data_IF_825454314073
#
_entry.id   IF_825454314073
#
_cell.length_a   1.000
_cell.length_b   1.000
_cell.length_c   1.000
_cell.angle_alpha   90.00
_cell.angle_beta   90.00
_cell.angle_gamma   90.00
#
_symmetry.space_group_name_H-M   'P 1'
#
loop_
_entity.id
_entity.type
_entity.pdbx_description
1 polymer ?
#
# COMPACT_ATOMS: atom_id res chain seq x y z
N UNK A 1 15.41 -2.97 16.96
CA UNK A 1 15.02 -2.28 18.46
C UNK A 1 13.80 -2.74 19.05
N UNK A 2 12.52 -3.35 19.33
CA UNK A 2 12.10 -4.17 20.40
C UNK A 2 12.02 -5.07 20.64
N UNK A 3 12.93 -6.04 19.80
CA UNK A 3 14.07 -7.58 20.35
C UNK A 3 15.01 -6.83 21.83
N UNK A 4 15.35 -5.75 21.19
CA UNK A 4 16.97 -5.02 22.27
C UNK A 4 16.00 -4.65 23.37
N UNK A 5 14.41 -4.01 23.19
CA UNK A 5 13.69 -3.17 24.28
C UNK A 5 13.31 -4.21 25.12
N UNK A 6 12.91 -5.76 24.54
CA UNK A 6 12.40 -6.90 25.50
C UNK A 6 13.93 -7.76 26.12
N UNK A 7 14.70 -7.62 25.55
CA UNK A 7 16.45 -8.35 26.45
C UNK A 7 16.36 -6.92 27.45
N UNK A 8 16.41 -5.65 27.65
CA UNK A 8 16.65 -4.42 28.33
C UNK A 8 15.74 -5.04 29.49
N UNK A 9 14.59 -5.09 29.30
CA UNK A 9 13.21 -5.04 30.31
C UNK A 9 13.71 -6.61 30.96
N UNK A 10 13.47 -7.74 30.48
CA UNK A 10 14.33 -8.65 30.90
C UNK A 10 15.47 -8.36 31.98
N UNK A 11 16.63 -8.02 31.71
CA UNK A 11 17.62 -7.60 32.41
C UNK A 11 17.12 -6.99 33.23
N UNK A 12 16.34 -5.99 33.02
CA UNK A 12 15.82 -4.87 34.10
C UNK A 12 14.88 -5.76 35.47
N UNK A 13 14.61 -6.88 35.22
CA UNK A 13 13.22 -7.55 35.81
C UNK A 13 14.39 -8.92 37.15
N UNK A 14 15.15 -8.94 35.99
CA UNK A 14 16.23 -9.58 36.60
C UNK A 14 17.31 -9.04 37.52
N UNK A 15 17.46 -7.54 37.59
CA UNK A 15 18.41 -6.84 38.28
C UNK A 15 17.10 -6.64 39.63
N UNK A 16 16.09 -6.01 39.25
CA UNK A 16 14.86 -6.24 39.98
C UNK A 16 14.76 -7.69 41.78
N UNK A 17 14.92 -8.16 40.69
CA UNK A 17 14.65 -9.29 41.42
C UNK A 17 16.28 -9.87 42.44
N UNK A 18 17.32 -9.49 42.00
CA UNK A 18 18.30 -9.43 42.92
C UNK A 18 18.55 -8.17 44.07
N UNK A 19 17.82 -7.04 43.57
CA UNK A 19 17.80 -6.42 44.75
C UNK A 19 16.53 -6.80 45.69
N UNK A 20 16.19 -7.09 45.17
CA UNK A 20 14.74 -8.13 46.59
C UNK A 20 15.25 -8.94 47.51
N UNK A 21 16.29 -10.12 46.58
CA UNK A 21 16.68 -10.97 47.43
C UNK A 21 18.37 -10.17 48.53
N UNK A 22 18.75 -8.97 47.62
CA UNK A 22 19.77 -8.81 48.35
C UNK A 22 19.15 -7.95 49.75
N UNK A 23 18.17 -6.79 49.56
CA UNK A 23 17.16 -6.54 50.59
C UNK A 23 16.93 -7.44 51.75
N UNK A 24 15.82 -8.72 51.26
CA UNK A 24 16.01 -9.29 52.37
C UNK A 24 16.77 -9.92 53.09
N UNK A 25 17.61 -10.09 52.76
CA UNK A 25 18.76 -11.15 53.01
C UNK A 25 19.73 -9.77 54.08
N UNK A 26 19.68 -8.79 53.77
CA UNK A 26 20.03 -7.62 54.19
C UNK A 26 19.73 -7.04 55.56
N UNK A 27 18.39 -6.85 55.40
CA UNK A 27 17.99 -6.98 56.54
C UNK A 27 17.57 -7.91 57.92
N UNK A 28 17.53 -9.08 57.41
CA UNK A 28 17.82 -10.39 58.11
C UNK A 28 18.85 -10.33 58.75
N UNK A 29 20.13 -10.07 57.79
CA UNK A 29 21.70 -9.96 58.80
C UNK A 29 21.79 -8.91 59.56
N UNK A 30 21.62 -7.78 58.67
CA UNK A 30 21.86 -6.52 60.02
C UNK A 30 20.46 -6.37 60.98
N UNK A 31 19.79 -6.61 60.64
CA UNK A 31 18.96 -6.17 61.74
C UNK A 31 17.80 -7.54 62.67
N UNK A 32 18.23 -8.55 62.04
CA UNK A 32 17.99 -9.76 62.52
C UNK A 32 16.71 -9.86 62.61
N UNK A 33 16.02 -9.84 61.33
CA UNK A 33 14.38 -9.81 61.39
C UNK A 33 14.39 -11.48 60.60
N UNK A 34 12.71 -11.28 60.69
CA UNK A 34 12.46 -12.90 60.10
C UNK A 34 12.23 -12.34 58.51
N UNK A 35 11.88 -13.67 58.01
CA UNK A 35 12.07 -13.37 56.17
C UNK A 35 11.28 -12.91 55.95
N UNK A 36 10.01 -12.84 56.52
CA UNK A 36 8.83 -12.55 56.34
C UNK A 36 8.44 -10.86 56.79
N UNK A 37 8.98 -10.41 57.57
CA UNK A 37 9.05 -8.86 57.96
C UNK A 37 10.35 -7.92 56.95
N UNK A 38 11.67 -8.64 57.22
CA UNK A 38 12.30 -8.63 56.17
C UNK A 38 12.27 -8.34 54.28
N UNK A 39 10.80 -9.41 53.95
CA UNK A 39 10.83 -9.27 52.76
C UNK A 39 9.66 -8.13 52.73
N UNK A 40 8.78 -8.14 53.70
CA UNK A 40 7.40 -6.87 53.76
C UNK A 40 8.24 -5.42 53.83
N UNK A 41 9.12 -5.09 54.17
CA UNK A 41 9.85 -3.91 54.25
C UNK A 41 10.92 -3.73 52.86
N UNK A 42 11.26 -4.65 52.06
CA UNK A 42 11.85 -4.46 50.64
C UNK A 42 10.99 -4.12 49.97
N UNK A 43 9.43 -4.74 50.25
CA UNK A 43 8.45 -4.52 48.74
C UNK A 43 7.91 -3.63 49.10
N UNK A 44 7.32 -3.14 50.12
CA UNK A 44 6.74 -1.52 50.78
C UNK A 44 7.94 -0.40 50.09
N UNK A 45 9.32 -0.93 50.03
CA UNK A 45 10.63 0.01 49.89
C UNK A 45 10.46 0.74 48.33
N UNK A 46 10.40 -0.72 47.21
CA UNK A 46 10.55 -0.60 46.40
C UNK A 46 8.96 -0.54 45.40
N UNK A 47 8.29 -0.96 46.02
CA UNK A 47 6.83 -0.60 45.08
C UNK A 47 6.23 1.41 45.34
N UNK A 48 7.50 1.90 46.34
CA UNK A 48 7.28 3.11 46.95
C UNK A 48 6.14 3.09 47.83
N UNK A 49 5.69 2.31 48.80
CA UNK A 49 4.72 2.47 49.25
C UNK A 49 4.53 3.24 50.64
N UNK A 50 5.65 2.78 50.92
CA UNK A 50 6.32 3.61 52.19
C UNK A 50 5.04 4.00 53.59
N UNK A 51 4.97 2.52 53.83
CA UNK A 51 3.60 2.68 55.34
C UNK A 51 4.57 2.64 56.12
N UNK A 52 5.88 2.75 56.61
CA UNK A 52 6.59 3.04 57.71
C UNK A 52 7.51 2.26 57.96
N UNK A 53 8.60 1.84 58.99
CA UNK A 53 9.41 0.77 59.57
C UNK A 53 8.90 -0.54 59.61
N UNK A 54 8.84 -1.91 59.60
CA UNK A 54 8.52 -2.77 60.56
C UNK A 54 8.55 -2.69 61.93
N UNK A 55 9.66 -2.48 62.04
CA UNK A 55 10.24 -2.62 63.32
C UNK A 55 11.29 -1.41 63.49
N UNK A 56 12.22 -0.89 64.53
CA UNK A 56 12.85 0.43 64.89
C UNK A 56 14.42 -0.23 63.87
N UNK A 57 14.56 0.73 63.25
CA UNK A 57 15.65 0.34 62.68
C UNK A 57 17.22 0.57 63.41
N UNK A 58 18.36 0.11 63.38
CA UNK A 58 19.31 0.70 63.35
C UNK A 58 20.06 1.82 62.43
N UNK A 59 20.87 2.73 62.95
CA UNK A 59 22.00 3.21 62.26
C UNK A 59 22.35 2.53 61.02
N UNK A 60 23.07 1.57 61.43
CA UNK A 60 23.70 0.92 60.08
C UNK A 60 22.16 0.18 59.30
N UNK A 61 21.05 -0.12 59.37
CA UNK A 61 19.83 -0.17 58.72
C UNK A 61 19.21 0.88 58.22
N UNK A 62 19.57 2.01 58.27
CA UNK A 62 18.78 3.22 58.08
C UNK A 62 19.76 3.39 57.13
N UNK A 63 21.23 3.30 56.96
CA UNK A 63 22.35 3.61 55.97
C UNK A 63 22.41 2.48 54.78
N UNK A 64 21.67 1.38 55.35
CA UNK A 64 21.31 0.38 54.39
C UNK A 64 20.23 0.25 53.55
N UNK A 65 19.20 1.04 54.48
CA UNK A 65 17.49 1.27 53.52
C UNK A 65 18.19 2.39 52.44
N UNK A 66 18.79 3.25 53.28
CA UNK A 66 18.85 4.87 52.12
C UNK A 66 19.54 3.76 50.76
N UNK A 67 20.84 3.44 50.89
CA UNK A 67 21.13 2.94 49.43
C UNK A 67 20.25 1.82 48.90
N UNK A 68 19.26 1.20 49.52
CA UNK A 68 18.23 0.48 48.98
C UNK A 68 17.48 0.76 48.30
N UNK A 69 16.57 2.10 48.58
CA UNK A 69 15.83 2.99 48.23
C UNK A 69 16.18 3.68 46.47
N UNK A 70 17.67 4.27 46.83
CA UNK A 70 18.15 4.79 46.05
C UNK A 70 18.42 3.99 44.94
N UNK A 71 18.71 2.43 45.08
CA UNK A 71 19.02 1.65 44.03
C UNK A 71 17.64 0.99 43.50
N UNK A 72 16.34 1.14 44.08
CA UNK A 72 15.46 0.30 43.86
C UNK A 72 14.74 1.45 42.67
N UNK A 73 14.60 2.83 43.66
CA UNK A 73 13.70 3.79 42.64
C UNK A 73 14.75 4.10 41.25
N UNK A 74 15.73 3.96 41.15
CA UNK A 74 16.36 4.41 39.68
C UNK A 74 16.08 2.83 39.05
N UNK A 75 16.06 1.81 39.65
CA UNK A 75 15.41 0.25 39.14
C UNK A 75 14.04 0.62 38.20
N UNK A 76 13.43 0.82 39.28
CA UNK A 76 11.89 1.14 39.02
C UNK A 76 11.64 2.23 37.69
N UNK A 77 12.29 3.23 37.75
CA UNK A 77 12.31 4.17 36.84
C UNK A 77 12.46 3.82 35.43
N UNK A 78 13.91 3.24 35.52
CA UNK A 78 14.21 2.41 34.18
C UNK A 78 13.24 1.26 33.52
N UNK A 79 12.79 0.50 34.15
CA UNK A 79 11.80 -0.51 34.28
C UNK A 79 10.42 0.81 33.48
N UNK A 80 10.34 1.60 33.74
CA UNK A 80 8.79 2.19 33.62
C UNK A 80 8.96 2.91 32.26
N UNK A 81 10.02 3.10 32.20
CA UNK A 81 10.88 4.20 30.89
C UNK A 81 10.72 2.94 29.50
N UNK A 82 11.37 1.46 29.98
CA UNK A 82 11.86 0.52 29.15
C UNK A 82 9.85 0.39 28.58
N UNK A 83 9.39 0.36 29.61
CA UNK A 83 7.56 0.06 29.32
C UNK A 83 6.90 1.00 28.26
N UNK A 84 7.22 2.46 29.07
CA UNK A 84 6.47 3.47 28.00
C UNK A 84 7.32 3.33 26.27
N UNK A 85 8.50 2.90 26.17
CA UNK A 85 9.33 2.31 24.68
C UNK A 85 8.70 1.76 24.17
N UNK A 86 8.16 0.61 24.88
CA UNK A 86 7.65 -0.44 24.26
C UNK A 86 6.06 -0.43 23.60
N UNK A 87 5.45 0.68 24.50
CA UNK A 87 4.49 0.92 24.11
C UNK A 87 4.16 2.08 23.34
N UNK A 88 5.03 2.76 23.21
CA UNK A 88 5.09 3.92 22.01
C UNK A 88 5.47 3.11 20.85
N UNK A 89 6.58 2.43 20.67
CA UNK A 89 7.25 1.49 19.92
C UNK A 89 6.44 0.15 19.29
N UNK A 90 5.09 0.23 19.84
CA UNK A 90 4.11 -1.40 19.74
C UNK A 90 3.35 -0.65 18.82
N UNK A 91 3.31 -1.40 17.59
CA UNK A 91 2.27 -1.03 16.32
C UNK A 91 0.98 -1.04 16.62
N UNK A 92 0.89 -1.61 17.62
CA UNK A 92 -0.94 -1.54 17.80
C UNK A 92 -1.65 -0.14 17.76
N UNK A 93 -1.07 0.55 18.31
CA UNK A 93 -1.82 1.99 18.00
C UNK A 93 -1.51 2.21 16.62
N UNK A 94 -0.69 2.51 15.79
CA UNK A 94 -0.41 2.54 14.46
C UNK A 94 -1.43 2.25 13.81
N UNK A 95 -1.28 0.72 13.67
CA UNK A 95 -2.38 -0.19 13.00
C UNK A 95 -3.71 0.15 13.13
N UNK A 96 -4.06 0.85 14.66
CA UNK A 96 -5.37 1.30 15.17
C UNK A 96 -6.22 2.55 14.18
N UNK A 97 -5.10 3.33 14.39
CA UNK A 97 -5.48 4.71 13.29
C UNK A 97 -5.19 4.18 12.41
N UNK A 98 -4.19 3.36 11.30
CA UNK A 98 -4.46 3.00 9.85
C UNK A 98 -5.19 2.82 9.48
N UNK A 99 -6.23 1.45 10.61
CA UNK A 99 -7.34 0.83 10.04
C UNK A 99 -8.63 1.80 10.36
N UNK A 100 -8.86 2.86 11.36
CA UNK A 100 -9.77 4.06 11.11
C UNK A 100 -9.48 4.71 10.13
N UNK A 101 -8.50 4.49 9.08
CA UNK A 101 -8.11 5.36 8.11
C UNK A 101 -9.02 4.96 6.80
N UNK A 102 -8.34 3.46 6.73
CA UNK A 102 -8.70 2.08 5.92
C UNK A 102 -10.21 2.00 5.69
N UNK A 103 -10.96 2.16 6.91
CA UNK A 103 -12.50 2.21 6.91
C UNK A 103 -13.28 3.16 6.80
N UNK A 104 -12.92 4.72 6.19
CA UNK A 104 -13.16 5.67 5.85
C UNK A 104 -12.72 5.63 4.46
N UNK A 105 -12.23 5.27 3.72
CA UNK A 105 -12.13 4.50 2.44
C UNK A 105 -13.36 4.11 1.82
N UNK A 106 -13.92 4.95 0.63
CA UNK A 106 -14.45 4.65 -0.33
C UNK A 106 -14.48 5.29 -1.89
N UNK A 107 -14.62 4.14 -3.26
CA UNK A 107 -14.27 4.09 -4.47
C UNK A 107 -12.89 4.02 -4.13
N UNK A 108 -11.67 3.85 -3.53
CA UNK A 108 -11.23 3.73 -3.49
C UNK A 108 -10.09 2.53 -4.15
N UNK A 109 -8.94 2.13 -4.34
CA UNK A 109 -7.94 1.10 -5.16
C UNK A 109 -7.37 0.44 -4.32
N UNK A 110 -7.48 -1.12 -4.57
CA UNK A 110 -6.70 -2.47 -3.20
C UNK A 110 -5.28 -2.43 -4.68
N UNK A 111 -4.22 -2.24 -3.79
CA UNK A 111 -2.82 -3.16 -4.14
C UNK A 111 -2.73 -4.25 -3.65
N UNK A 112 -3.01 -5.81 -4.08
CA UNK A 112 -2.09 -7.14 -3.32
C UNK A 112 -0.68 -7.01 -3.80
N UNK A 113 0.06 -7.23 -2.96
CA UNK A 113 1.34 -7.10 -2.89
C UNK A 113 2.39 -5.89 -3.33
N UNK A 114 3.11 -5.82 -2.39
CA UNK A 114 4.21 -4.22 -2.52
C UNK A 114 5.69 -4.50 -2.69
N UNK A 115 5.72 -5.59 -3.72
CA UNK A 115 6.94 -5.51 -4.52
C UNK A 115 7.18 -4.86 -5.98
N UNK A 116 8.45 -5.27 -6.49
CA UNK A 116 8.51 -4.24 -7.63
C UNK A 116 7.61 -3.63 -8.47
N UNK A 117 6.51 -4.26 -8.84
CA UNK A 117 5.37 -4.14 -9.59
C UNK A 117 4.61 -2.88 -8.79
N UNK A 118 4.38 -3.61 -7.41
CA UNK A 118 3.12 -2.65 -7.05
C UNK A 118 3.55 -1.45 -6.29
N UNK A 119 5.21 -1.12 -6.03
CA UNK A 119 5.46 -0.03 -5.68
C UNK A 119 5.54 0.68 -6.91
N UNK A 120 5.51 0.66 -8.28
CA UNK A 120 5.33 1.42 -9.10
C UNK A 120 3.57 1.82 -9.71
N UNK A 121 3.28 0.33 -9.55
CA UNK A 121 1.56 0.88 -9.40
C UNK A 121 0.81 1.97 -8.17
N UNK A 122 1.59 1.89 -6.94
CA UNK A 122 1.17 2.66 -6.14
C UNK A 122 2.06 4.31 -6.10
N UNK A 123 2.67 4.74 -6.70
CA UNK A 123 3.35 5.52 -7.14
C UNK A 123 2.48 5.92 -8.17
N UNK A 124 2.29 5.60 -9.43
CA UNK A 124 1.01 5.59 -10.60
C UNK A 124 -0.19 6.50 -9.98
N UNK A 125 -0.61 5.34 -8.92
CA UNK A 125 -2.29 5.70 -7.99
C UNK A 125 -2.11 7.13 -7.06
N UNK A 126 -0.95 7.49 -6.59
CA UNK A 126 -0.57 8.68 -5.83
C UNK A 126 -0.45 9.50 -6.88
N UNK A 127 0.58 9.53 -7.88
CA UNK A 127 0.64 10.64 -8.98
C UNK A 127 -0.75 11.33 -9.29
N UNK A 128 -1.63 10.45 -9.74
CA UNK A 128 -2.87 10.71 -10.23
C UNK A 128 -4.33 10.85 -8.95
N UNK A 129 -3.15 11.32 -7.41
CA UNK A 129 -4.47 11.49 -6.26
C UNK A 129 -5.57 10.63 -5.85
N UNK A 130 -5.71 9.60 -6.77
CA UNK A 130 -6.62 8.68 -6.08
C UNK A 130 -6.53 8.08 -4.79
N UNK A 131 -7.44 7.96 -3.97
CA UNK A 131 -7.14 7.33 -2.87
C UNK A 131 -7.08 5.59 -3.27
N UNK A 132 -6.20 4.93 -2.10
CA UNK A 132 -5.67 3.57 -2.16
C UNK A 132 -5.20 2.75 -0.91
N UNK A 133 -5.45 1.76 -0.79
CA UNK A 133 -4.91 0.88 0.04
C UNK A 133 -4.08 -0.05 -0.02
N UNK A 134 -2.62 -0.82 0.30
CA UNK A 134 -2.06 -1.63 0.10
C UNK A 134 -1.72 -3.03 0.90
N UNK A 135 -2.25 -4.04 0.19
CA UNK A 135 -1.42 -5.82 1.17
C UNK A 135 -0.28 -6.00 0.98
N UNK A 136 0.00 -6.14 2.18
CA UNK A 136 1.80 -6.63 1.73
C UNK A 136 1.89 -7.51 2.96
N UNK A 137 2.45 -9.03 3.08
CA UNK A 137 2.66 -9.51 4.15
C UNK A 137 4.21 -9.56 4.24
N UNK A 138 5.17 -9.20 3.63
CA UNK A 138 6.10 -9.25 4.25
C UNK A 138 6.49 -7.61 5.44
N UNK A 139 7.13 -8.54 6.15
CA UNK A 139 7.51 -7.15 6.90
C UNK A 139 8.97 -6.02 6.82
N UNK A 140 9.61 -6.72 6.13
CA UNK A 140 10.28 -5.68 5.46
C UNK A 140 10.41 -4.57 4.17
N UNK A 141 9.01 -4.77 4.17
CA UNK A 141 8.15 -3.25 3.12
C UNK A 141 7.41 -2.68 3.66
N UNK A 142 7.07 -2.88 5.03
CA UNK A 142 6.10 -1.94 6.19
C UNK A 142 6.68 -0.76 6.51
N UNK A 143 8.17 -0.97 6.68
CA UNK A 143 8.96 0.33 6.87
C UNK A 143 9.04 1.28 5.74
N UNK A 144 9.25 0.95 4.47
CA UNK A 144 8.91 1.74 3.65
C UNK A 144 7.85 2.52 3.57
N UNK A 145 6.32 1.27 3.43
CA UNK A 145 5.24 1.93 3.37
C UNK A 145 5.12 2.94 4.46
N UNK A 146 5.69 3.05 5.48
CA UNK A 146 5.35 3.65 7.02
C UNK A 146 6.08 4.81 6.38
N UNK A 147 7.69 5.37 5.68
CA UNK A 147 8.31 6.20 5.69
C UNK A 147 7.64 7.40 4.61
N UNK A 148 6.47 6.59 3.29
CA UNK A 148 6.18 7.31 2.54
C UNK A 148 4.43 7.60 2.89
N UNK A 149 3.76 6.78 4.00
CA UNK A 149 2.82 7.13 4.55
C UNK A 149 1.81 6.95 3.97
N UNK A 150 1.68 5.82 3.19
CA UNK A 150 0.66 4.35 2.61
C UNK A 150 0.00 4.02 3.60
N UNK A 151 -1.30 3.98 2.94
CA UNK A 151 -2.18 3.24 3.76
C UNK A 151 -2.06 1.49 3.81
N UNK A 152 -1.86 0.63 4.08
CA UNK A 152 -1.55 -0.67 4.34
C UNK A 152 -2.20 -1.63 5.40
N UNK A 153 -2.59 -3.09 4.83
CA UNK A 153 -3.06 -4.09 5.89
C UNK A 153 -1.74 -5.39 5.76
N UNK A 154 -1.33 -5.48 6.58
CA UNK A 154 -0.46 -6.74 6.87
C UNK A 154 -0.60 -8.09 6.64
N UNK A 155 -1.99 -8.07 6.19
CA UNK A 155 -2.56 -9.59 5.84
C UNK A 155 -2.01 -10.63 4.50
N UNK A 156 -2.55 -11.59 4.16
CA UNK A 156 -2.58 -12.15 2.96
C UNK A 156 -4.11 -11.56 2.10
N UNK A 157 -3.76 -11.71 1.05
CA UNK A 157 -4.68 -11.14 0.12
C UNK A 157 -5.49 -11.91 -0.27
N UNK A 158 -5.51 -12.75 -0.07
CA UNK A 158 -6.03 -14.32 -0.39
C UNK A 158 -7.50 -14.67 0.77
N UNK A 159 -7.06 -14.30 1.86
CA UNK A 159 -8.17 -13.97 3.05
C UNK A 159 -9.22 -13.38 2.86
N UNK A 160 -10.51 -13.46 2.66
CA UNK A 160 -11.24 -12.88 3.01
C UNK A 160 -11.26 -11.83 4.19
N UNK A 161 -11.19 -12.13 5.33
CA UNK A 161 -11.25 -11.47 6.11
C UNK A 161 -9.86 -9.82 6.07
N UNK A 162 -8.96 -10.52 5.21
CA UNK A 162 -7.90 -9.28 4.76
C UNK A 162 -8.80 -8.31 3.97
N UNK A 163 -9.30 -8.74 2.94
CA UNK A 163 -10.27 -8.07 2.03
C UNK A 163 -11.38 -7.10 2.69
N UNK A 164 -11.87 -7.84 3.37
CA UNK A 164 -12.82 -6.81 4.33
C UNK A 164 -12.34 -5.89 4.65
N UNK A 165 -10.79 -6.00 5.59
CA UNK A 165 -10.42 -4.78 6.06
C UNK A 165 -9.72 -3.84 5.68
N UNK A 166 -9.49 -3.93 4.37
CA UNK A 166 -9.66 -2.93 3.60
C UNK A 166 -10.42 -2.72 2.56
N UNK A 167 -11.78 -2.63 2.86
CA UNK A 167 -13.11 -2.07 2.36
C UNK A 167 -13.34 -2.52 0.89
N UNK A 168 -12.85 -3.67 0.42
CA UNK A 168 -12.85 -4.29 -0.71
C UNK A 168 -14.63 -4.12 -1.02
N UNK A 169 -15.67 -4.34 -0.55
CA UNK A 169 -17.02 -4.17 -0.62
C UNK A 169 -17.59 -2.54 -1.43
N UNK A 170 -16.45 -1.59 -0.83
CA UNK A 170 -16.91 -0.09 -1.35
C UNK A 170 -15.56 -0.17 -1.88
N UNK A 171 -14.87 -0.63 -2.75
CA UNK A 171 -13.32 -0.73 -3.28
C UNK A 171 -13.84 -0.29 -5.23
N UNK A 172 -13.43 0.34 -5.61
CA UNK A 172 -13.71 0.57 -7.22
C UNK A 172 -12.68 -0.17 -8.04
N UNK A 173 -11.33 -0.11 -7.38
CA UNK A 173 -10.76 -1.47 -7.97
C UNK A 173 -9.79 -2.33 -7.36
N UNK A 174 -9.29 -3.30 -8.10
CA UNK A 174 -7.90 -3.71 -7.42
C UNK A 174 -7.09 -4.71 -7.95
N UNK A 175 -5.91 -4.18 -7.72
CA UNK A 175 -4.63 -5.18 -8.69
C UNK A 175 -3.86 -6.34 -8.04
N UNK A 176 -4.03 -7.81 -8.87
CA UNK A 176 -3.44 -8.76 -7.95
C UNK A 176 -2.08 -8.58 -8.62
N UNK A 177 -1.04 -8.28 -7.54
CA UNK A 177 0.79 -8.81 -8.37
C UNK A 177 1.47 -9.14 -6.76
N UNK A 178 0.95 -9.97 -6.50
CA UNK A 178 1.47 -10.93 -5.69
C UNK A 178 2.34 -11.64 -6.63
N UNK A 179 3.35 -12.22 -6.15
CA UNK A 179 4.56 -13.68 -6.30
C UNK A 179 4.50 -14.47 -6.78
N UNK A 180 3.46 -14.76 -6.89
CA UNK A 180 2.51 -16.06 -6.71
C UNK A 180 1.38 -16.28 -7.93
N UNK A 181 0.98 -16.80 -8.69
CA UNK A 181 0.24 -16.66 -9.62
C UNK A 181 -0.99 -17.51 -9.06
N UNK A 182 -1.35 -18.88 -8.10
CA UNK A 182 -1.99 -18.93 -7.42
C UNK A 182 -2.80 -17.91 -6.58
N UNK A 183 -1.65 -17.37 -5.82
CA UNK A 183 -2.07 -16.39 -4.54
C UNK A 183 -3.17 -15.12 -5.45
N UNK A 184 -2.67 -14.74 -6.87
CA UNK A 184 -3.19 -13.75 -7.34
C UNK A 184 -4.41 -14.71 -7.98
N UNK A 185 -4.64 -15.63 -8.51
CA UNK A 185 -5.93 -16.64 -8.67
C UNK A 185 -6.53 -16.57 -7.41
N UNK A 186 -6.10 -17.17 -6.70
CA UNK A 186 -7.16 -16.91 -5.08
C UNK A 186 -7.79 -15.08 -4.87
N UNK A 187 -6.57 -14.86 -4.62
CA UNK A 187 -7.01 -13.22 -4.36
C UNK A 187 -7.95 -12.70 -5.20
N UNK A 188 -8.35 -12.61 -6.55
CA UNK A 188 -9.20 -12.30 -7.69
C UNK A 188 -10.54 -13.50 -7.74
N UNK A 189 -10.35 -14.23 -7.14
CA UNK A 189 -11.66 -14.79 -6.74
C UNK A 189 -12.34 -14.63 -5.38
N UNK A 190 -11.64 -14.22 -4.27
CA UNK A 190 -11.98 -14.21 -3.05
C UNK A 190 -12.57 -12.53 -3.00
N UNK A 191 -11.81 -11.83 -4.03
CA UNK A 191 -12.37 -10.44 -4.28
C UNK A 191 -13.50 -10.06 -5.00
N UNK A 192 -13.55 -11.14 -6.20
CA UNK A 192 -14.64 -11.09 -7.06
C UNK A 192 -16.23 -11.46 -6.38
N UNK A 193 -16.15 -12.44 -4.95
CA UNK A 193 -17.03 -13.12 -4.24
C UNK A 193 -17.11 -11.94 -3.06
N UNK A 194 -16.71 -11.22 -3.03
CA UNK A 194 -17.21 -10.49 -1.73
C UNK A 194 -17.34 -8.83 -2.39
N UNK A 195 -17.37 -8.59 -3.71
CA UNK A 195 -17.80 -7.26 -4.64
C UNK A 195 -17.98 -8.02 -5.99
N UNK A 196 -18.34 -8.38 -6.59
CA UNK A 196 -18.84 -8.83 -7.95
C UNK A 196 -18.93 -7.75 -8.62
N UNK A 197 -19.13 -6.18 -8.80
CA UNK A 197 -18.70 -5.35 -9.51
C UNK A 197 -17.33 -5.17 -9.57
N UNK A 198 -16.35 -4.87 -7.89
CA UNK A 198 -15.07 -4.52 -8.17
C UNK A 198 -14.13 -4.73 -9.73
N UNK A 199 -13.66 -3.78 -10.45
CA UNK A 199 -13.05 -4.08 -11.27
C UNK A 199 -11.83 -4.50 -10.74
N UNK A 200 -11.30 -5.53 -11.23
CA UNK A 200 -10.06 -6.81 -11.31
C UNK A 200 -8.86 -7.04 -12.06
N UNK A 201 -7.76 -5.97 -12.09
CA UNK A 201 -6.58 -6.11 -13.17
C UNK A 201 -5.79 -7.36 -12.08
N UNK A 202 -5.57 -8.14 -12.95
CA UNK A 202 -4.20 -9.25 -12.33
C UNK A 202 -2.98 -9.25 -12.74
N UNK A 203 -1.96 -9.94 -12.48
CA UNK A 203 -0.84 -10.38 -13.18
C UNK A 203 -0.43 -11.56 -13.28
N UNK A 204 -0.13 -11.98 -14.29
CA UNK A 204 0.38 -13.61 -14.72
C UNK A 204 1.88 -13.57 -15.40
N UNK A 205 2.56 -14.55 -14.51
CA UNK A 205 3.70 -14.98 -14.90
C UNK A 205 3.55 -16.34 -16.12
N UNK A 206 3.09 -16.94 -15.91
CA UNK A 206 2.90 -18.54 -16.93
C UNK A 206 1.42 -17.98 -17.22
N UNK A 207 2.02 -18.57 -18.90
CA UNK A 207 0.69 -18.78 -20.16
C UNK A 207 -0.63 -19.28 -19.16
N UNK A 208 -0.46 -20.52 -18.99
CA UNK A 208 -1.64 -21.44 -18.38
C UNK A 208 -2.30 -20.12 -17.23
N UNK A 209 -1.89 -19.39 -16.89
CA UNK A 209 -2.49 -19.00 -15.79
C UNK A 209 -3.66 -17.94 -16.48
N UNK A 210 -3.53 -16.97 -17.48
CA UNK A 210 -4.41 -16.02 -18.00
C UNK A 210 -5.87 -16.30 -18.18
N UNK A 211 -6.21 -18.12 -18.70
CA UNK A 211 -7.36 -17.83 -18.56
C UNK A 211 -7.80 -18.72 -17.17
N UNK A 212 -6.94 -18.99 -16.30
CA UNK A 212 -7.82 -19.42 -14.57
C UNK A 212 -7.49 -18.22 -14.07
N UNK A 213 -7.23 -16.99 -14.37
CA UNK A 213 -7.67 -15.67 -13.88
C UNK A 213 -8.98 -14.61 -14.63
N UNK A 214 -9.13 -15.31 -15.74
CA UNK A 214 -10.55 -14.43 -16.34
C UNK A 214 -11.58 -15.69 -15.91
N UNK A 215 -11.22 -16.84 -15.87
CA UNK A 215 -12.45 -17.69 -15.49
C UNK A 215 -12.61 -17.47 -13.78
N UNK A 216 -11.85 -16.79 -13.02
CA UNK A 216 -12.01 -16.50 -11.31
C UNK A 216 -12.82 -15.21 -11.46
N UNK A 217 -12.60 -14.64 -12.85
CA UNK A 217 -13.04 -12.96 -12.57
C UNK A 217 -12.64 -11.89 -12.66
N UNK A 218 -11.24 -12.13 -13.49
CA UNK A 218 -10.39 -10.67 -13.46
C UNK A 218 -10.93 -10.16 -14.68
N UNK A 219 -11.35 -9.21 -14.68
CA UNK A 219 -11.25 -7.60 -15.61
C UNK A 219 -10.15 -7.69 -17.04
N UNK A 220 -9.53 -7.92 -16.37
CA UNK A 220 -7.81 -7.64 -17.27
C UNK A 220 -6.79 -8.64 -16.78
N UNK A 221 -5.68 -8.91 -17.44
CA UNK A 221 -5.16 -9.67 -17.07
C UNK A 221 -3.82 -9.05 -17.33
N UNK A 222 -2.63 -9.01 -17.16
CA UNK A 222 -1.00 -8.77 -17.38
C UNK A 222 -0.38 -9.41 -17.29
N UNK A 223 0.48 -9.50 -18.76
CA UNK A 223 1.90 -10.46 -18.38
C UNK A 223 3.08 -9.55 -18.44
N UNK A 224 3.92 -9.30 -17.64
CA UNK A 224 4.87 -8.21 -17.74
C UNK A 224 6.06 -8.30 -18.28
N UNK A 225 6.49 -9.96 -18.48
CA UNK A 225 7.52 -10.06 -18.95
C UNK A 225 6.92 -10.70 -20.34
N UNK A 226 6.28 -10.94 -20.89
CA UNK A 226 6.05 -10.55 -22.14
C UNK A 226 5.68 -9.36 -23.24
N UNK A 227 5.18 -8.40 -22.11
CA UNK A 227 5.18 -7.11 -22.65
C UNK A 227 6.23 -6.58 -22.35
N UNK A 228 7.74 -6.62 -21.50
CA UNK A 228 8.45 -6.25 -21.39
C UNK A 228 9.61 -6.64 -22.46
N UNK A 229 9.46 -8.06 -23.39
CA UNK A 229 10.24 -8.71 -23.84
C UNK A 229 9.98 -8.08 -25.41
N UNK A 230 8.37 -7.87 -25.84
CA UNK A 230 8.25 -7.85 -26.91
C UNK A 230 8.52 -6.03 -27.06
N UNK A 231 8.65 -5.01 -25.95
CA UNK A 231 9.13 -3.62 -26.08
C UNK A 231 10.65 -3.46 -26.56
N UNK A 232 10.95 -4.56 -25.26
CA UNK A 232 12.93 -5.12 -25.79
C UNK A 232 13.06 -5.26 -26.99
N UNK A 233 12.18 -5.80 -27.98
CA UNK A 233 12.54 -6.84 -28.93
C UNK A 233 12.30 -5.46 -29.98
N UNK A 234 11.18 -4.70 -29.63
CA UNK A 234 10.63 -3.83 -30.45
C UNK A 234 11.63 -2.65 -30.89
N UNK A 235 12.88 -2.24 -29.75
CA UNK A 235 13.64 -1.27 -29.30
C UNK A 235 15.03 -1.78 -30.27
N UNK A 236 15.27 -2.67 -30.18
CA UNK A 236 15.98 -3.48 -31.03
C UNK A 236 15.68 -3.34 -32.31
N UNK A 237 14.96 -3.71 -33.11
CA UNK A 237 14.41 -4.12 -34.52
C UNK A 237 13.70 -2.51 -34.99
N UNK A 238 13.40 -1.79 -34.56
CA UNK A 238 12.47 -0.82 -34.99
C UNK A 238 12.79 0.44 -33.60
N UNK A 239 14.15 1.36 -33.70
CA UNK A 239 13.80 2.06 -32.49
C UNK A 239 13.17 3.08 -32.49
N UNK A 240 13.59 3.55 -33.78
CA UNK A 240 12.24 4.82 -34.25
C UNK A 240 10.92 4.86 -34.44
N UNK A 241 10.76 3.58 -34.17
CA UNK A 241 9.16 3.52 -34.17
C UNK A 241 8.65 3.69 -32.59
N UNK A 242 9.56 2.64 -32.04
CA UNK A 242 9.23 2.35 -30.05
C UNK A 242 9.46 4.08 -29.44
N UNK A 243 10.46 4.85 -30.32
CA UNK A 243 10.64 6.02 -29.60
C UNK A 243 9.26 7.00 -30.14
N UNK A 244 8.66 6.79 -31.49
CA UNK A 244 7.60 7.26 -31.37
C UNK A 244 6.71 7.07 -30.70
N UNK A 245 5.89 6.10 -30.76
CA UNK A 245 4.82 5.23 -29.82
C UNK A 245 5.17 5.76 -28.49
N UNK A 246 6.42 5.89 -27.97
CA UNK A 246 6.83 6.33 -26.19
C UNK A 246 6.65 7.83 -26.21
N UNK A 247 6.75 8.64 -27.21
CA UNK A 247 6.61 10.17 -27.23
C UNK A 247 5.17 10.29 -27.40
N UNK A 248 4.21 9.56 -28.22
CA UNK A 248 2.47 9.66 -28.31
C UNK A 248 2.22 9.08 -27.11
N UNK A 249 2.45 7.91 -26.38
CA UNK A 249 1.41 7.52 -25.52
C UNK A 249 1.80 7.99 -24.00
N UNK A 250 3.27 8.53 -23.97
CA UNK A 250 3.78 9.17 -22.69
C UNK A 250 3.28 10.65 -22.13
N UNK A 251 2.73 11.28 -22.98
CA UNK A 251 1.84 12.75 -22.94
C UNK A 251 3.16 13.83 -22.12
N UNK A 252 4.09 13.43 -22.63
CA UNK A 252 5.28 14.04 -21.67
C UNK A 252 6.07 14.81 -22.59
N UNK A 253 5.96 16.11 -22.46
CA UNK A 253 6.78 17.10 -23.35
C UNK A 253 6.61 17.60 -24.32
N UNK A 254 5.85 16.32 -25.34
CA UNK A 254 5.87 17.13 -26.79
C UNK A 254 3.88 17.19 -27.02
N UNK A 255 3.68 17.98 -27.43
CA UNK A 255 1.99 18.80 -28.26
C UNK A 255 1.36 17.31 -28.50
N UNK A 256 2.07 16.10 -29.16
CA UNK A 256 1.53 15.02 -30.24
C UNK A 256 0.97 14.11 -29.04
N UNK A 257 -0.32 13.92 -29.39
CA UNK A 257 -1.42 13.05 -28.62
C UNK A 257 -1.87 12.15 -29.80
N UNK A 258 -2.32 11.19 -28.83
CA UNK A 258 -3.38 9.65 -29.90
C UNK A 258 -4.90 10.53 -29.01
N UNK A 259 -5.85 10.79 -29.63
CA UNK A 259 -7.18 10.76 -28.80
C UNK A 259 -8.28 9.87 -29.24
N UNK A 260 -9.54 9.97 -28.56
CA UNK A 260 -10.35 9.46 -29.35
C UNK A 260 -11.67 10.49 -29.47
N UNK A 261 -11.81 10.81 -30.51
CA UNK A 261 -12.68 11.65 -30.93
C UNK A 261 -14.11 11.04 -31.11
N UNK A 262 -15.17 11.56 -30.32
CA UNK A 262 -16.47 10.61 -30.81
C UNK A 262 -17.12 11.78 -31.82
N UNK A 263 -18.21 11.29 -32.62
CA UNK A 263 -18.92 12.10 -33.63
C UNK A 263 -20.34 11.96 -32.86
N UNK A 264 -20.90 13.06 -32.22
CA UNK A 264 -21.78 13.60 -31.46
C UNK A 264 -23.08 13.79 -33.00
N UNK A 265 -24.22 13.47 -32.32
CA UNK A 265 -25.15 14.06 -32.82
C UNK A 265 -25.37 15.39 -33.06
N UNK A 266 -25.33 15.89 -34.57
CA UNK A 266 -25.36 17.44 -34.80
C UNK A 266 -23.60 17.81 -35.37
N UNK A 267 -22.73 16.87 -35.18
CA UNK A 267 -21.46 17.48 -35.93
C UNK A 267 -21.58 17.57 -36.77
N UNK A 268 -20.09 18.63 -37.37
CA UNK A 268 -20.25 18.68 -38.72
C UNK A 268 -19.58 17.60 -39.62
N UNK A 269 -18.89 16.46 -39.22
CA UNK A 269 -18.16 15.64 -39.42
C UNK A 269 -19.57 14.39 -39.96
N UNK A 270 -20.88 15.22 -39.14
CA UNK A 270 -21.58 13.59 -39.86
C UNK A 270 -22.58 13.77 -41.45
N UNK A 271 -21.81 12.72 -42.02
CA UNK A 271 -22.40 12.34 -43.35
C UNK A 271 -21.53 12.99 -44.24
N UNK A 272 -20.21 13.55 -44.00
CA UNK A 272 -19.43 13.73 -45.03
C UNK A 272 -17.92 13.06 -44.83
N UNK A 273 -17.17 13.03 -46.22
CA UNK A 273 -16.31 12.37 -46.35
C UNK A 273 -14.87 12.98 -45.20
N UNK A 274 -14.08 11.82 -45.26
CA UNK A 274 -12.39 12.45 -45.03
C UNK A 274 -11.84 13.66 -45.66
N UNK A 275 -12.22 13.63 -46.23
CA UNK A 275 -11.70 14.45 -47.88
C UNK A 275 -12.15 16.14 -47.63
N UNK A 276 -13.62 15.77 -47.04
CA UNK A 276 -14.72 16.99 -47.11
C UNK A 276 -14.16 17.76 -46.18
N UNK A 277 -13.61 16.87 -45.05
CA UNK A 277 -13.55 17.60 -43.59
C UNK A 277 -12.33 18.63 -43.37
N UNK A 278 -11.85 19.32 -42.84
CA UNK A 278 -10.63 20.10 -42.98
C UNK A 278 -9.54 19.16 -41.70
N UNK A 279 -9.40 18.57 -41.53
CA UNK A 279 -9.27 17.91 -40.31
C UNK A 279 -7.40 18.01 -40.77
N UNK A 280 -6.95 17.58 -41.67
CA UNK A 280 -5.61 18.20 -41.80
C UNK A 280 -5.11 19.61 -42.54
N UNK A 281 -5.94 20.43 -43.15
CA UNK A 281 -5.73 21.50 -43.10
C UNK A 281 -6.09 22.69 -42.21
N UNK A 282 -6.90 22.35 -41.56
CA UNK A 282 -7.15 23.46 -40.37
C UNK A 282 -6.84 22.50 -38.94
N UNK A 283 -7.07 21.59 -38.85
CA UNK A 283 -6.20 21.15 -37.25
C UNK A 283 -5.65 20.24 -37.51
N UNK A 284 -4.43 20.42 -38.38
CA UNK A 284 -3.31 20.01 -38.52
C UNK A 284 -3.47 18.47 -37.73
N UNK A 285 -3.93 17.37 -38.40
CA UNK A 285 -4.61 15.81 -37.68
C UNK A 285 -4.70 15.34 -38.40
N UNK A 286 -3.95 13.69 -38.06
CA UNK A 286 -4.26 12.59 -38.67
C UNK A 286 -5.43 11.80 -37.98
N UNK A 287 -5.88 11.24 -39.15
CA UNK A 287 -7.07 10.41 -38.33
C UNK A 287 -6.04 8.88 -38.96
N UNK A 288 -6.01 8.21 -37.83
CA UNK A 288 -5.47 6.66 -38.08
C UNK A 288 -6.32 5.62 -38.46
N UNK A 289 -7.48 5.73 -37.41
CA UNK A 289 -8.57 4.38 -37.67
C UNK A 289 -10.29 5.29 -37.63
N UNK A 290 -11.21 4.60 -38.19
CA UNK A 290 -12.32 4.85 -37.66
C UNK A 290 -13.57 3.83 -37.09
N UNK A 291 -13.99 4.05 -35.95
CA UNK A 291 -14.42 2.62 -35.58
C UNK A 291 -15.99 2.79 -35.17
N UNK A 292 -16.79 2.09 -36.11
CA UNK A 292 -18.33 2.08 -36.01
C UNK A 292 -18.72 1.04 -34.32
N UNK A 293 -19.71 2.04 -33.48
CA UNK A 293 -19.69 0.93 -32.52
C UNK A 293 -20.59 0.20 -32.62
N UNK A 294 -21.53 0.40 -33.74
CA UNK A 294 -22.76 -0.38 -33.98
C UNK A 294 -22.22 -2.04 -34.00
N UNK A 295 -21.03 -1.69 -35.12
CA UNK A 295 -20.84 -2.98 -35.99
C UNK A 295 -19.39 -3.51 -35.27
N UNK A 296 -18.67 -2.65 -34.21
CA UNK A 296 -17.69 -3.02 -33.39
C UNK A 296 -16.07 -3.07 -34.75
N UNK A 297 -16.77 -2.20 -35.72
CA UNK A 297 -15.33 -2.72 -37.33
C UNK A 297 -14.82 -1.74 -37.01
N UNK A 298 -13.47 -1.83 -36.93
CA UNK A 298 -12.15 -0.90 -36.75
C UNK A 298 -12.04 -0.78 -38.94
N UNK A 299 -11.95 0.30 -39.02
CA UNK A 299 -11.41 0.83 -40.68
C UNK A 299 -9.69 1.39 -39.99
N UNK A 300 -9.21 0.53 -40.33
CA UNK A 300 -7.50 1.03 -39.79
C UNK A 300 -6.89 2.12 -41.38
N UNK A 301 -6.42 3.11 -41.48
CA UNK A 301 -6.01 4.11 -42.49
C UNK A 301 -7.14 4.32 -43.55
N UNK A 302 -8.43 4.71 -42.85
CA UNK A 302 -9.23 5.14 -43.85
C UNK A 302 -8.44 6.10 -44.89
N UNK A 303 -9.26 5.92 -46.04
CA UNK A 303 -9.30 6.67 -47.41
C UNK A 303 -9.64 8.24 -47.26
N UNK A 304 -9.88 8.96 -48.19
CA UNK A 304 -10.74 10.21 -48.34
C UNK A 304 -11.77 10.15 -48.18
N UNK A 305 -12.59 8.79 -49.28
CA UNK A 305 -13.83 8.61 -49.49
C UNK A 305 -14.53 8.07 -48.48
N UNK A 306 -14.22 7.61 -46.94
CA UNK A 306 -14.65 7.29 -45.87
C UNK A 306 -15.73 8.39 -45.47
N UNK A 307 -16.92 8.09 -45.19
CA UNK A 307 -17.71 8.58 -44.70
C UNK A 307 -17.65 8.89 -43.17
N UNK A 308 -17.85 9.44 -42.46
CA UNK A 308 -18.14 9.92 -41.01
C UNK A 308 -19.25 9.78 -40.45
N UNK A 309 -19.59 8.96 -40.34
CA UNK A 309 -21.23 9.24 -39.18
C UNK A 309 -20.97 8.97 -37.48
N UNK A 310 -23.04 9.38 -37.30
CA UNK A 310 -22.60 9.86 -35.95
C UNK A 310 -22.52 8.26 -35.59
N UNK A 311 -22.04 8.80 -34.35
CA UNK A 311 -21.72 7.89 -33.38
C UNK A 311 -20.22 6.53 -33.78
N UNK A 312 -19.50 7.30 -34.80
CA UNK A 312 -18.50 6.90 -35.09
C UNK A 312 -17.13 7.35 -33.68
N UNK A 313 -16.37 6.27 -33.67
CA UNK A 313 -15.10 7.05 -32.85
C UNK A 313 -14.18 6.95 -34.09
N UNK A 314 -13.46 8.35 -33.77
CA UNK A 314 -12.11 8.82 -34.66
C UNK A 314 -10.67 8.32 -33.57
N UNK A 315 -9.81 7.86 -34.36
CA UNK A 315 -8.51 7.56 -33.48
C UNK A 315 -7.82 8.85 -34.35
N UNK A 316 -7.11 9.84 -33.83
CA UNK A 316 -6.79 10.80 -34.31
C UNK A 316 -5.28 11.01 -33.21
N UNK A 317 -4.26 11.38 -34.56
CA UNK A 317 -2.94 11.99 -33.80
C UNK A 317 -3.04 13.71 -34.23
N UNK A 318 -2.18 14.04 -33.32
CA UNK A 318 -2.34 15.53 -33.69
C UNK A 318 -1.90 16.49 -32.20
N UNK A 319 -1.34 17.57 -32.26
CA UNK A 319 -1.04 18.23 -31.05
C UNK A 319 -2.69 18.58 -30.51
N UNK A 320 -2.44 18.52 -28.98
CA UNK A 320 -3.45 18.51 -28.63
C UNK A 320 -4.46 19.36 -28.70
N UNK A 321 -3.84 20.91 -28.54
CA UNK A 321 -4.25 22.19 -28.97
C UNK A 321 -5.55 21.89 -30.46
N UNK A 322 -5.18 21.24 -31.17
CA UNK A 322 -6.22 20.81 -32.37
C UNK A 322 -6.90 20.00 -31.91
N UNK A 323 -6.68 18.98 -31.18
CA UNK A 323 -7.56 17.58 -31.14
C UNK A 323 -8.44 18.37 -30.57
N UNK A 324 -8.36 18.94 -29.04
CA UNK A 324 -9.67 19.42 -28.64
C UNK A 324 -10.38 20.57 -29.23
N UNK A 325 -9.63 20.90 -30.07
CA UNK A 325 -10.88 22.19 -31.10
C UNK A 325 -11.90 20.96 -32.38
N UNK A 326 -11.10 19.84 -32.47
CA UNK A 326 -11.38 18.96 -33.27
C UNK A 326 -12.69 18.27 -32.61
N UNK A 327 -12.47 18.16 -31.52
CA UNK A 327 -13.82 17.23 -30.17
C UNK A 327 -15.15 18.30 -30.29
N UNK A 328 -14.77 19.40 -30.35
CA UNK A 328 -15.88 20.93 -30.58
C UNK A 328 -16.56 20.56 -32.45
N UNK A 329 -15.55 20.52 -33.16
CA UNK A 329 -15.98 20.49 -34.53
C UNK A 329 -17.06 19.79 -35.10
#
# INVERSE_FOLDING_TARGET
MVQDAIKHLRNALIALLIIICFGTSGYMIIEQWNFADSLYMVIITITTTGYGEVHPLSTTGEIFTLILVIVSFATVIYIGGIGIQILIESNIFKRRRMQHKIDKLENHYIVCGYGRMGTHICEELAHSEVPFVVIENNPSNHKKLDEIGYLYDTGDASHDTTLERVGVKNAKGLVAVLSNDAENVFTTLTAKFLNPKIFVVARAVEDETEPKLLRAGADRVVKPYELGGVRMASLLLRPGVADFIEIVAANRNIDLQIEEIFVRKGSKMHKKTLAELPIRTEFNTIIVSIQNDEKGIFVYNPKGDTIVDEGNKLIAIGERKNLEKLKDF
#
